data_IF_662535684514
#
_entry.id   IF_662535684514
#
_cell.length_a   1.000
_cell.length_b   1.000
_cell.length_c   1.000
_cell.angle_alpha   90.00
_cell.angle_beta   90.00
_cell.angle_gamma   90.00
#
_symmetry.space_group_name_H-M   'P 1'
#
loop_
_entity.id
_entity.type
_entity.pdbx_description
1 polymer ?
#
# COMPACT_ATOMS: atom_id res chain seq x y z
N UNK A 1 9.88 23.31 5.16
CA UNK A 1 10.22 21.57 5.05
C UNK A 1 8.61 20.97 6.17
N UNK A 2 8.14 19.97 5.36
CA UNK A 2 6.77 19.12 5.82
C UNK A 2 7.38 17.46 5.09
N UNK A 3 6.14 17.14 5.86
CA UNK A 3 6.45 15.87 6.07
C UNK A 3 5.58 15.07 5.25
N UNK A 4 5.99 14.44 4.19
CA UNK A 4 4.87 13.10 3.42
C UNK A 4 4.64 12.01 3.52
N UNK A 5 3.94 11.21 3.51
CA UNK A 5 3.78 9.77 3.25
C UNK A 5 3.18 9.45 2.03
N UNK A 6 4.24 8.89 1.23
CA UNK A 6 3.98 8.51 -0.33
C UNK A 6 3.55 7.06 -0.34
N UNK A 7 2.32 6.67 -0.80
CA UNK A 7 1.76 5.30 -0.73
C UNK A 7 2.17 4.88 -2.41
N UNK A 8 2.83 3.65 -2.44
CA UNK A 8 2.91 3.32 -4.02
C UNK A 8 2.51 2.49 -4.23
N UNK A 9 1.40 2.29 -5.42
CA UNK A 9 0.73 0.80 -5.71
C UNK A 9 1.51 -0.05 -6.72
N UNK A 10 0.59 -1.04 -6.79
CA UNK A 10 1.33 -2.12 -8.26
C UNK A 10 1.63 -1.52 -9.79
N UNK A 11 1.51 -0.24 -9.71
CA UNK A 11 1.96 0.03 -11.05
C UNK A 11 3.24 0.34 -10.68
N UNK A 12 3.68 0.66 -10.08
CA UNK A 12 5.05 1.49 -9.28
C UNK A 12 6.02 -0.01 -9.39
N UNK A 13 5.57 -1.07 -9.16
CA UNK A 13 6.49 -1.58 -8.63
C UNK A 13 6.68 -3.73 -9.68
N UNK A 14 5.52 -3.78 -10.63
CA UNK A 14 5.82 -4.85 -11.73
C UNK A 14 5.23 -5.60 -11.32
N UNK A 15 5.72 -6.72 -11.95
CA UNK A 15 5.09 -8.32 -11.85
C UNK A 15 6.65 -9.17 -11.90
N UNK A 16 7.56 -8.60 -11.90
CA UNK A 16 8.83 -9.23 -11.61
C UNK A 16 9.81 -8.47 -11.39
N UNK A 17 11.15 -8.98 -10.52
CA UNK A 17 12.28 -8.42 -10.63
C UNK A 17 12.87 -7.03 -11.38
N UNK A 18 12.95 -7.53 -12.38
CA UNK A 18 13.22 -6.83 -13.59
C UNK A 18 12.87 -5.58 -13.92
N UNK A 19 11.12 -5.99 -14.28
CA UNK A 19 10.13 -5.00 -14.89
C UNK A 19 10.69 -3.95 -13.45
N UNK A 20 10.21 -4.04 -12.04
CA UNK A 20 10.08 -3.34 -10.69
C UNK A 20 11.66 -2.80 -10.74
N UNK A 21 12.46 -2.87 -11.19
CA UNK A 21 14.00 -2.33 -10.93
C UNK A 21 13.65 -1.31 -11.91
N UNK A 22 13.29 -1.48 -13.22
CA UNK A 22 12.75 -0.39 -14.15
C UNK A 22 12.24 0.71 -13.53
N UNK A 23 10.86 -0.17 -13.06
CA UNK A 23 9.49 0.88 -13.28
C UNK A 23 9.97 2.16 -11.87
N UNK A 24 10.80 1.26 -10.84
CA UNK A 24 11.69 2.50 -9.42
C UNK A 24 12.39 3.74 -10.09
N UNK A 25 12.85 3.23 -11.48
CA UNK A 25 13.73 4.49 -11.67
C UNK A 25 13.20 6.14 -11.38
N UNK A 26 11.65 5.66 -12.14
CA UNK A 26 10.46 6.91 -12.96
C UNK A 26 10.12 6.99 -11.10
N UNK A 27 9.90 6.53 -10.32
CA UNK A 27 9.46 6.49 -9.01
C UNK A 27 10.47 7.57 -8.44
N UNK A 28 11.75 6.94 -8.38
CA UNK A 28 12.64 7.87 -8.13
C UNK A 28 13.04 8.95 -8.58
N UNK A 29 12.62 9.16 -9.71
CA UNK A 29 12.79 10.80 -10.55
C UNK A 29 11.67 11.82 -10.12
N UNK A 30 10.60 10.78 -9.71
CA UNK A 30 9.24 11.46 -9.71
C UNK A 30 9.68 12.03 -7.58
N UNK A 31 9.95 11.76 -7.18
CA UNK A 31 10.49 12.17 -5.62
C UNK A 31 11.43 12.62 -5.22
N UNK A 32 12.93 12.68 -6.07
CA UNK A 32 13.73 13.41 -5.73
C UNK A 32 13.91 14.77 -5.39
N UNK A 33 12.80 15.42 -6.87
CA UNK A 33 12.58 17.32 -5.91
C UNK A 33 11.76 17.16 -4.62
N UNK A 34 11.16 16.44 -3.88
CA UNK A 34 11.08 16.29 -2.23
C UNK A 34 12.51 16.18 -1.22
N UNK A 35 13.36 15.29 -1.83
CA UNK A 35 14.31 14.98 -1.22
C UNK A 35 15.34 16.26 -0.89
N UNK A 36 15.66 16.65 -2.57
CA UNK A 36 16.31 17.77 -2.55
C UNK A 36 15.76 19.26 -2.01
N UNK A 37 14.91 19.11 -1.77
CA UNK A 37 13.80 20.51 -0.94
C UNK A 37 14.03 19.89 0.43
N UNK A 38 14.33 19.38 1.16
CA UNK A 38 14.47 18.80 2.68
C UNK A 38 13.50 18.30 3.31
N UNK A 39 12.40 17.37 2.61
CA UNK A 39 10.90 17.06 3.34
C UNK A 39 11.33 15.71 3.46
N UNK A 40 10.86 15.72 4.69
CA UNK A 40 10.67 14.20 5.47
C UNK A 40 9.84 13.39 4.30
N UNK A 41 10.09 12.37 4.03
CA UNK A 41 9.57 10.97 3.26
C UNK A 41 10.40 9.93 4.11
N UNK A 42 8.56 9.42 3.91
CA UNK A 42 7.63 8.18 4.38
C UNK A 42 7.23 7.42 2.76
N UNK A 43 8.21 6.01 2.84
CA UNK A 43 7.50 5.28 1.25
C UNK A 43 6.84 4.40 1.79
N UNK A 44 5.42 4.07 1.96
CA UNK A 44 4.65 2.85 1.85
C UNK A 44 4.22 2.20 0.80
N UNK A 45 4.27 1.15 -0.07
CA UNK A 45 4.14 0.23 -0.65
C UNK A 45 3.34 -0.93 -0.88
N UNK A 46 2.84 -1.33 -1.95
CA UNK A 46 2.19 -2.41 -1.63
C UNK A 46 2.92 -3.58 -1.78
N UNK A 47 2.58 -4.86 -2.14
CA UNK A 47 3.06 -6.15 -2.61
C UNK A 47 2.27 -6.90 -3.19
N UNK A 48 1.56 -6.76 -4.14
CA UNK A 48 0.15 -8.32 -4.19
C UNK A 48 1.05 -9.17 -5.30
N UNK A 49 1.56 -8.72 -6.25
CA UNK A 49 2.34 -9.70 -7.34
C UNK A 49 3.36 -10.18 -6.17
N UNK A 50 4.41 -9.35 -5.60
CA UNK A 50 5.31 -9.77 -4.84
C UNK A 50 4.83 -10.99 -4.14
N UNK A 51 4.28 -10.53 -2.46
CA UNK A 51 3.81 -11.19 -2.37
C UNK A 51 3.03 -13.10 -2.64
N UNK A 52 2.39 -12.67 -3.80
CA UNK A 52 2.28 -13.99 -4.35
C UNK A 52 3.00 -14.33 -5.26
N UNK A 53 3.90 -14.04 -5.81
CA UNK A 53 5.24 -14.84 -6.50
C UNK A 53 5.82 -15.48 -5.41
N UNK A 54 5.96 -15.24 -4.27
CA UNK A 54 6.87 -15.42 -3.17
C UNK A 54 6.29 -16.69 -2.69
N UNK A 55 4.80 -16.33 -2.44
CA UNK A 55 3.95 -17.87 -1.58
C UNK A 55 4.15 -18.79 -3.12
N UNK A 56 3.59 -18.26 -4.13
CA UNK A 56 3.35 -19.77 -4.77
C UNK A 56 4.84 -20.19 -5.37
N UNK A 57 5.94 -19.39 -5.48
CA UNK A 57 7.44 -20.30 -5.59
C UNK A 57 7.44 -21.47 -4.33
N UNK A 58 6.94 -21.07 -3.23
CA UNK A 58 6.81 -22.09 -1.72
C UNK A 58 5.81 -23.16 -1.84
N UNK A 59 4.78 -22.56 -2.77
CA UNK A 59 3.62 -23.73 -3.04
C UNK A 59 3.81 -25.02 -3.95
N UNK A 60 4.94 -24.39 -5.39
CA UNK A 60 4.99 -25.59 -5.94
C UNK A 60 6.81 -26.24 -5.35
N UNK A 61 7.09 -25.47 -4.76
CA UNK A 61 8.35 -26.37 -4.42
C UNK A 61 8.25 -28.20 -3.87
N UNK A 62 8.80 -28.97 -3.85
CA UNK A 62 9.15 -29.88 -3.30
C UNK A 62 10.05 -30.49 -2.74
N UNK A 63 10.80 -29.32 -2.48
CA UNK A 63 11.64 -29.15 -1.26
C UNK A 63 11.77 -28.39 0.00
N UNK A 64 11.31 -27.60 -0.07
CA UNK A 64 11.01 -26.71 1.08
C UNK A 64 9.43 -26.63 1.96
N UNK A 65 9.42 -26.55 2.82
CA UNK A 65 8.12 -26.73 3.68
C UNK A 65 6.97 -25.20 2.93
N UNK A 66 6.11 -25.10 3.52
CA UNK A 66 5.09 -24.62 3.27
C UNK A 66 5.78 -23.21 3.72
N UNK A 67 5.73 -21.98 3.34
CA UNK A 67 5.70 -20.78 4.26
C UNK A 67 4.40 -20.16 4.29
N UNK A 68 4.25 -20.07 5.61
CA UNK A 68 2.82 -18.86 6.21
C UNK A 68 3.14 -17.21 5.30
N UNK A 69 1.68 -16.78 4.98
CA UNK A 69 1.37 -16.10 4.59
C UNK A 69 2.08 -14.55 5.29
N UNK A 70 2.04 -14.34 6.46
CA UNK A 70 3.20 -13.59 7.03
C UNK A 70 4.47 -13.40 6.75
N UNK A 71 4.93 -14.41 6.56
CA UNK A 71 6.32 -14.25 6.65
C UNK A 71 6.85 -14.28 4.82
N UNK A 72 6.14 -14.85 3.76
CA UNK A 72 5.83 -14.18 2.61
C UNK A 72 6.01 -12.40 2.54
N UNK A 73 5.00 -12.01 3.25
CA UNK A 73 4.80 -10.95 3.28
C UNK A 73 6.15 -10.07 4.34
N UNK A 74 6.87 -10.97 4.73
CA UNK A 74 8.34 -10.08 5.69
C UNK A 74 9.02 -10.26 4.36
N UNK A 75 9.06 -11.35 3.74
CA UNK A 75 10.15 -11.48 2.62
C UNK A 75 9.84 -10.21 1.39
N UNK A 76 8.59 -10.06 1.09
CA UNK A 76 8.26 -8.94 0.16
C UNK A 76 8.48 -7.71 0.57
N UNK A 77 8.82 -7.38 1.47
CA UNK A 77 9.23 -5.82 1.92
C UNK A 77 10.84 -5.95 1.93
N UNK A 78 11.57 -7.13 2.26
CA UNK A 78 13.27 -7.01 2.18
C UNK A 78 13.31 -6.80 0.65
N UNK A 79 12.71 -7.49 -0.56
CA UNK A 79 13.11 -7.47 -1.95
C UNK A 79 12.49 -6.44 -2.74
N UNK A 80 11.48 -5.37 -2.09
CA UNK A 80 11.01 -4.51 -2.85
C UNK A 80 11.81 -3.17 -1.91
N UNK A 81 11.84 -3.19 -0.64
CA UNK A 81 12.33 -1.96 -0.19
C UNK A 81 14.16 -2.03 -0.72
N UNK A 82 14.76 -3.16 -0.70
CA UNK A 82 15.97 -2.96 -1.58
C UNK A 82 16.20 -2.46 -2.70
N UNK A 83 14.81 -2.88 -3.61
CA UNK A 83 14.85 -2.15 -4.63
C UNK A 83 14.45 -0.94 -4.94
N UNK A 84 13.73 0.19 -3.92
CA UNK A 84 12.92 1.43 -3.72
C UNK A 84 14.70 1.59 -3.56
N UNK A 85 15.17 1.37 -2.35
CA UNK A 85 16.28 2.30 -1.71
C UNK A 85 17.53 1.93 -2.56
N UNK A 86 17.63 1.15 -3.70
CA UNK A 86 18.67 1.21 -4.55
C UNK A 86 18.51 2.15 -5.89
N UNK A 87 17.04 2.35 -6.38
CA UNK A 87 16.75 3.47 -7.00
C UNK A 87 16.73 4.42 -6.99
N UNK A 88 16.46 4.80 -5.40
CA UNK A 88 16.48 6.45 -4.82
C UNK A 88 18.07 6.57 -4.37
N UNK A 89 18.79 6.00 -4.09
CA UNK A 89 20.35 6.15 -3.91
C UNK A 89 20.78 6.33 -5.15
N UNK A 90 20.67 5.79 -6.82
CA UNK A 90 21.07 5.81 -7.43
C UNK A 90 20.72 7.15 -8.23
N UNK A 91 19.47 8.01 -8.06
CA UNK A 91 19.33 8.91 -8.33
C UNK A 91 19.45 10.11 -8.06
N UNK A 92 19.74 9.88 -6.26
CA UNK A 92 20.43 11.15 -5.42
C UNK A 92 22.22 11.18 -5.88
N UNK A 93 22.40 9.58 -5.99
CA UNK A 93 23.78 10.16 -6.52
C UNK A 93 24.15 10.54 -7.88
N UNK A 94 23.25 10.54 -8.73
CA UNK A 94 23.68 11.08 -10.04
C UNK A 94 23.32 12.61 -9.67
N UNK A 95 22.68 13.17 -9.32
CA UNK A 95 22.13 14.57 -9.16
C UNK A 95 23.26 14.94 -7.90
N UNK A 96 24.11 14.52 -7.10
CA UNK A 96 25.23 15.05 -6.65
C UNK A 96 25.10 14.80 -4.74
N UNK A 97 23.45 14.18 -4.57
CA UNK A 97 23.14 14.70 -3.15
C UNK A 97 23.21 13.22 -2.42
N UNK A 98 23.03 13.36 -1.06
CA UNK A 98 23.07 12.03 -0.29
C UNK A 98 22.37 12.23 0.84
N UNK A 99 21.75 11.21 0.82
CA UNK A 99 20.48 11.03 2.47
C UNK A 99 20.55 10.05 2.48
N UNK A 100 20.69 9.49 4.19
CA UNK A 100 20.76 8.07 4.06
C UNK A 100 19.03 7.44 3.81
N UNK A 101 18.70 6.08 3.29
CA UNK A 101 17.77 5.63 3.17
C UNK A 101 17.63 4.22 4.03
N UNK A 102 16.73 3.86 4.68
CA UNK A 102 16.01 2.72 5.37
C UNK A 102 14.77 1.99 4.97
N UNK A 103 15.25 0.49 4.35
CA UNK A 103 13.79 -0.20 4.98
C UNK A 103 13.67 -0.64 5.98
N UNK A 104 12.75 -0.78 6.68
CA UNK A 104 12.39 -1.23 7.84
C UNK A 104 11.24 -2.20 8.34
N UNK A 105 12.15 -3.51 8.23
CA UNK A 105 10.62 -4.64 8.50
C UNK A 105 9.95 -4.36 9.42
N UNK A 106 8.07 -4.19 8.96
CA UNK A 106 7.26 -3.23 10.06
C UNK A 106 5.85 -4.59 9.89
N UNK A 107 5.43 -4.84 11.34
CA UNK A 107 4.60 -5.48 11.63
C UNK A 107 3.71 -4.26 12.29
N UNK A 108 2.41 -4.71 11.67
CA UNK A 108 0.78 -3.79 11.88
C UNK A 108 0.11 -4.81 12.74
N UNK A 109 0.11 -3.46 13.86
CA UNK A 109 -1.10 -3.93 14.57
C UNK A 109 -2.58 -4.10 14.31
N UNK A 110 -3.45 -5.39 14.57
CA UNK A 110 -4.95 -5.22 13.77
C UNK A 110 -5.44 -6.13 15.06
N UNK A 111 -6.94 -5.84 15.00
CA UNK A 111 -7.35 -6.13 16.31
C UNK A 111 -8.09 -7.90 15.97
N UNK A 112 -7.77 -8.82 16.85
CA UNK A 112 -8.21 -10.10 16.70
C UNK A 112 -9.52 -10.90 16.39
N UNK A 113 -10.41 -9.42 17.09
CA UNK A 113 -12.15 -9.63 16.74
C UNK A 113 -12.27 -8.83 15.45
N UNK A 114 -11.57 -8.28 15.03
CA UNK A 114 -11.98 -7.75 13.08
C UNK A 114 -12.81 -8.31 12.45
N UNK A 115 -13.94 -7.87 11.76
CA UNK A 115 -14.89 -8.41 11.39
C UNK A 115 -14.54 -9.39 10.08
N UNK A 116 -13.38 -8.61 9.57
CA UNK A 116 -12.45 -9.34 8.49
C UNK A 116 -12.13 -10.42 8.43
N UNK A 117 -11.85 -11.33 9.70
CA UNK A 117 -11.61 -12.58 10.05
C UNK A 117 -12.72 -13.47 9.39
N UNK A 118 -13.61 -13.07 9.92
CA UNK A 118 -14.84 -13.58 9.63
C UNK A 118 -15.67 -13.73 8.13
N UNK A 119 -15.02 -12.90 7.58
CA UNK A 119 -15.90 -12.67 6.31
C UNK A 119 -14.28 -12.22 5.51
N UNK A 120 -13.44 -13.16 5.13
CA UNK A 120 -12.45 -12.88 4.35
C UNK A 120 -12.94 -12.44 2.99
N UNK A 121 -12.07 -11.29 1.99
CA UNK A 121 -13.02 -11.05 1.25
C UNK A 121 -11.63 -10.01 -0.20
N UNK A 122 -10.64 -10.09 0.47
CA UNK A 122 -9.21 -9.69 -0.30
C UNK A 122 -8.25 -11.29 -1.28
N UNK A 123 -8.45 -10.86 -2.45
CA UNK A 123 -8.07 -11.83 -3.24
C UNK A 123 -6.48 -11.97 -3.24
N UNK A 124 -6.20 -12.69 -3.18
CA UNK A 124 -4.64 -13.42 -3.34
C UNK A 124 -4.27 -14.38 -4.42
N UNK A 125 -2.70 -14.15 -4.53
CA UNK A 125 -2.20 -15.27 -5.28
C UNK A 125 -2.54 -15.06 -6.85
N UNK A 126 -2.56 -16.14 -7.58
CA UNK A 126 -2.94 -16.41 -8.87
C UNK A 126 -4.43 -16.90 -9.03
N UNK A 127 -4.88 -16.77 -10.06
CA UNK A 127 -5.99 -17.60 -10.60
C UNK A 127 -5.92 -19.04 -10.78
N UNK A 128 -6.97 -19.83 -10.50
CA UNK A 128 -7.53 -21.28 -10.46
C UNK A 128 -8.62 -21.38 -10.99
N UNK A 129 -8.96 -22.53 -11.85
CA UNK A 129 -9.71 -23.09 -12.61
C UNK A 129 -10.68 -23.76 -11.42
N UNK A 130 -12.15 -24.23 -11.59
CA UNK A 130 -13.21 -24.16 -10.67
C UNK A 130 -12.65 -25.26 -10.07
N UNK A 131 -11.94 -26.14 -10.46
CA UNK A 131 -11.86 -27.79 -10.10
C UNK A 131 -10.69 -27.44 -8.97
N UNK A 132 -9.06 -26.75 -9.47
CA UNK A 132 -8.48 -26.66 -8.67
C UNK A 132 -8.70 -25.85 -7.56
N UNK A 133 -9.81 -24.75 -7.37
CA UNK A 133 -10.08 -23.50 -6.31
C UNK A 133 -11.03 -25.27 -5.12
N UNK A 134 -11.98 -25.73 -5.87
CA UNK A 134 -12.31 -26.70 -5.10
C UNK A 134 -11.72 -27.78 -4.33
N UNK A 135 -10.33 -28.03 -5.02
CA UNK A 135 -9.47 -28.65 -4.32
C UNK A 135 -8.34 -28.26 -3.45
N UNK A 136 -8.11 -27.01 -3.41
CA UNK A 136 -7.36 -26.27 -2.37
C UNK A 136 -8.19 -25.99 -1.24
N UNK A 137 -9.58 -25.70 -1.29
CA UNK A 137 -10.46 -25.47 -0.31
C UNK A 137 -10.83 -26.78 0.69
N UNK A 138 -10.80 -27.77 0.07
CA UNK A 138 -10.80 -29.01 0.61
C UNK A 138 -9.58 -29.89 1.38
N UNK A 139 -8.31 -29.54 0.58
CA UNK A 139 -7.34 -30.01 0.91
C UNK A 139 -6.48 -29.26 2.19
N UNK A 140 -6.59 -27.50 1.58
CA UNK A 140 -5.82 -26.63 3.04
C UNK A 140 -6.75 -25.59 3.82
N UNK A 141 -8.05 -25.93 3.60
CA UNK A 141 -9.02 -25.01 4.07
C UNK A 141 -9.33 -23.93 3.83
N UNK A 142 -8.80 -23.17 2.21
CA UNK A 142 -8.54 -21.74 1.90
C UNK A 142 -10.25 -21.17 1.28
N UNK A 143 -10.35 -20.14 1.57
CA UNK A 143 -11.61 -19.60 1.16
C UNK A 143 -11.53 -18.87 -0.37
N UNK A 144 -12.18 -20.01 -1.62
CA UNK A 144 -11.59 -19.25 -2.60
C UNK A 144 -13.36 -18.59 -2.95
N UNK A 145 -12.53 -17.40 -3.79
CA UNK A 145 -13.71 -16.77 -4.52
C UNK A 145 -13.61 -16.44 -6.23
N UNK A 146 -14.93 -16.37 -7.11
CA UNK A 146 -14.99 -16.09 -8.23
C UNK A 146 -14.37 -14.27 -8.35
N UNK A 147 -13.27 -14.64 -9.35
CA UNK A 147 -12.49 -12.83 -9.36
C UNK A 147 -13.02 -12.23 -11.17
N UNK A 148 -13.98 -11.90 -11.27
CA UNK A 148 -14.74 -10.87 -12.25
C UNK A 148 -14.64 -12.05 -13.66
N UNK A 149 -14.94 -13.03 -14.04
CA UNK A 149 -14.87 -13.91 -15.08
C UNK A 149 -13.42 -14.51 -15.85
N UNK A 150 -12.65 -14.16 -14.68
CA UNK A 150 -10.72 -14.33 -14.86
C UNK A 150 -10.43 -15.48 -14.41
N UNK A 151 -11.43 -16.59 -13.17
CA UNK A 151 -11.05 -17.38 -12.81
C UNK A 151 -11.40 -17.34 -10.94
N UNK A 152 -11.30 -18.75 -10.23
CA UNK A 152 -10.74 -18.14 -8.39
C UNK A 152 -9.49 -17.58 -7.74
N UNK A 153 -9.81 -17.05 -6.96
CA UNK A 153 -8.73 -16.44 -6.17
C UNK A 153 -8.99 -17.15 -4.70
N UNK A 154 -7.85 -17.24 -4.07
CA UNK A 154 -7.54 -17.48 -2.25
C UNK A 154 -8.10 -15.85 -2.16
N UNK A 155 -8.92 -16.05 -0.92
CA UNK A 155 -9.07 -14.46 -0.53
C UNK A 155 -8.68 -14.74 0.98
N UNK A 156 -8.41 -13.95 1.76
CA UNK A 156 -7.72 -13.89 2.86
C UNK A 156 -8.26 -12.15 3.77
N UNK A 157 -8.25 -12.86 5.03
CA UNK A 157 -9.02 -11.10 6.00
C UNK A 157 -7.93 -10.09 5.48
N UNK A 158 -8.57 -8.91 5.70
CA UNK A 158 -8.42 -7.30 5.36
C UNK A 158 -8.66 -6.50 6.21
N UNK A 159 -8.34 -7.03 7.33
CA UNK A 159 -8.10 -5.68 8.95
C UNK A 159 -7.60 -4.61 8.55
N UNK A 160 -8.19 -3.71 9.44
CA UNK A 160 -7.90 -2.00 9.58
C UNK A 160 -6.55 -2.54 10.45
N UNK A 161 -5.56 -1.52 9.93
CA UNK A 161 -4.86 -1.25 10.83
C UNK A 161 -4.97 -0.33 12.45
N UNK A 162 -4.59 -1.17 12.90
CA UNK A 162 -4.79 0.08 14.61
C UNK A 162 -3.80 0.77 14.96
N UNK A 163 -2.45 0.05 14.44
CA UNK A 163 -0.71 0.79 14.86
C UNK A 163 0.48 0.12 14.12
N UNK A 164 1.28 0.74 14.03
CA UNK A 164 2.91 0.31 13.55
C UNK A 164 3.51 -0.31 14.74
N UNK A 165 3.77 -1.14 14.73
CA UNK A 165 5.26 -1.58 16.03
C UNK A 165 6.58 -0.52 15.70
N UNK A 166 6.98 -0.65 14.81
CA UNK A 166 8.06 -0.25 14.80
C UNK A 166 8.22 1.44 14.43
N UNK A 167 6.76 2.12 14.88
CA UNK A 167 6.72 3.31 14.87
C UNK A 167 7.86 4.53 15.61
N UNK A 168 8.17 4.26 16.87
CA UNK A 168 9.36 4.75 17.63
C UNK A 168 10.84 4.52 17.03
N UNK A 169 10.89 3.65 16.02
CA UNK A 169 12.15 3.43 15.28
C UNK A 169 12.06 4.67 13.56
N UNK A 170 10.97 4.35 13.06
CA UNK A 170 10.30 5.28 12.19
C UNK A 170 10.61 6.27 12.65
N UNK A 171 10.52 6.60 13.86
CA UNK A 171 9.94 8.68 14.36
C UNK A 171 11.78 8.80 14.45
N UNK A 172 12.31 8.24 15.17
CA UNK A 172 13.80 7.81 15.41
C UNK A 172 14.85 8.50 13.85
N UNK A 173 14.43 7.69 12.91
CA UNK A 173 15.16 7.60 11.79
C UNK A 173 14.96 9.08 10.82
N UNK A 174 13.70 9.11 11.28
CA UNK A 174 13.05 10.58 10.34
C UNK A 174 13.62 11.92 10.86
N UNK A 175 13.68 11.59 12.50
CA UNK A 175 14.16 13.07 13.34
C UNK A 175 16.16 12.95 12.69
N UNK A 176 16.83 11.80 12.40
CA UNK A 176 18.09 11.56 11.48
C UNK A 176 18.18 11.95 10.49
N UNK A 177 16.90 12.21 9.37
CA UNK A 177 16.49 13.11 8.50
C UNK A 177 17.13 11.45 6.96
N UNK A 178 16.64 10.24 7.86
CA UNK A 178 16.75 9.10 7.11
C UNK A 178 15.01 9.03 5.77
N UNK A 179 15.27 8.96 4.68
CA UNK A 179 14.31 8.59 4.08
C UNK A 179 14.10 7.09 4.04
N UNK A 180 12.77 6.83 4.74
CA UNK A 180 12.03 5.60 5.51
C UNK A 180 10.65 5.12 4.66
N UNK A 181 11.55 3.59 4.61
CA UNK A 181 10.51 3.12 3.51
C UNK A 181 10.30 2.14 4.79
N UNK A 182 8.61 1.72 5.00
CA UNK A 182 8.25 1.27 6.16
C UNK A 182 6.50 0.17 5.59
N UNK A 183 6.12 -0.13 6.74
CA UNK A 183 4.62 -1.11 6.49
C UNK A 183 4.88 -1.92 4.79
N UNK A 184 5.56 -1.85 4.24
CA UNK A 184 5.47 -2.72 3.04
C UNK A 184 4.43 -3.68 3.19
N UNK A 185 3.79 -3.55 2.31
CA UNK A 185 2.45 -4.73 2.05
C UNK A 185 1.60 -4.14 2.77
N UNK A 186 0.98 -3.00 3.21
CA UNK A 186 0.53 -2.95 4.48
C UNK A 186 0.99 -3.38 5.73
N UNK A 187 2.48 -3.75 5.14
CA UNK A 187 2.93 -4.55 7.02
C UNK A 187 2.86 -5.63 7.20
N UNK A 188 3.22 -6.77 8.15
CA UNK A 188 3.11 -8.13 8.86
C UNK A 188 2.17 -7.63 9.52
N UNK A 189 0.58 -8.30 9.14
CA UNK A 189 -0.46 -8.57 9.94
C UNK A 189 -0.16 -9.44 11.24
N UNK A 190 0.16 -8.47 12.88
CA UNK A 190 0.10 -9.01 13.97
C UNK A 190 -1.43 -8.71 14.86
N UNK A 191 -1.74 -9.70 15.64
CA UNK A 191 -2.63 -9.50 17.00
C UNK A 191 -2.06 -9.46 18.00
N UNK A 192 -2.15 -8.92 19.20
CA UNK A 192 -1.54 -8.92 20.60
C UNK A 192 -2.55 -9.83 21.77
N UNK A 193 -1.92 -10.73 21.83
CA UNK A 193 -2.44 -12.15 22.92
C UNK A 193 -1.77 -12.05 23.97
N UNK A 194 -1.81 -12.23 24.95
CA UNK A 194 -1.32 -12.61 26.24
C UNK A 194 -0.04 -11.89 26.45
N UNK A 195 0.26 -10.30 25.95
CA UNK A 195 1.38 -9.86 25.79
C UNK A 195 2.58 -10.41 24.81
N UNK A 196 2.05 -11.37 23.97
CA UNK A 196 2.71 -11.74 22.55
C UNK A 196 2.19 -11.30 21.71
N UNK A 197 3.19 -10.60 20.34
CA UNK A 197 2.87 -10.42 19.09
C UNK A 197 2.52 -12.11 18.23
N UNK A 198 1.40 -11.76 17.95
CA UNK A 198 1.56 -12.96 17.04
C UNK A 198 1.00 -12.61 15.76
N UNK A 199 1.70 -13.37 14.49
CA UNK A 199 1.91 -13.04 13.01
C UNK A 199 0.14 -14.08 12.53
N UNK A 200 -0.43 -13.10 11.76
CA UNK A 200 -1.42 -13.83 11.57
C UNK A 200 -2.01 -14.08 9.68
N UNK A 201 -2.72 -15.11 9.57
CA UNK A 201 -2.61 -15.12 7.82
C UNK A 201 -3.69 -14.07 7.25
N UNK A 202 -3.20 -12.76 7.07
CA UNK A 202 -3.73 -11.86 6.61
C UNK A 202 -3.41 -10.56 6.11
N UNK A 203 -4.09 -10.23 4.91
CA UNK A 203 -3.25 -8.73 4.28
C UNK A 203 -4.33 -7.25 4.46
N UNK A 204 -3.22 -6.29 5.03
CA UNK A 204 -3.70 -4.76 5.46
C UNK A 204 -3.79 -4.28 3.82
N UNK A 205 -4.67 -3.68 3.96
CA UNK A 205 -4.82 -2.81 2.68
C UNK A 205 -3.88 -1.44 2.96
N UNK A 206 -2.78 -1.64 2.15
CA UNK A 206 -1.42 -0.66 2.34
C UNK A 206 -2.06 0.97 2.20
N UNK A 207 -3.35 1.51 1.64
CA UNK A 207 -3.54 2.77 1.77
C UNK A 207 -4.00 2.74 2.97
N UNK A 208 -4.66 1.89 3.52
CA UNK A 208 -5.38 2.34 4.88
C UNK A 208 -3.86 2.40 5.96
N UNK A 209 -2.77 1.26 5.56
CA UNK A 209 -1.87 1.41 6.46
C UNK A 209 -0.99 2.26 6.09
N UNK A 210 -0.97 3.15 5.31
CA UNK A 210 -0.57 4.75 4.66
C UNK A 210 -0.93 5.76 5.32
N UNK A 211 -2.27 5.58 5.87
CA UNK A 211 -3.09 6.58 6.49
C UNK A 211 -3.02 6.69 8.16
N UNK A 212 -2.73 5.11 8.55
CA UNK A 212 -2.00 5.08 9.57
C UNK A 212 -0.52 5.66 9.84
N UNK A 213 0.02 5.25 9.32
CA UNK A 213 1.41 5.55 9.08
C UNK A 213 1.50 7.56 9.38
N UNK A 214 0.85 8.15 8.11
CA UNK A 214 0.63 9.37 7.92
C UNK A 214 0.35 10.22 8.93
N UNK A 215 -0.89 9.58 9.98
CA UNK A 215 -1.35 9.67 11.51
C UNK A 215 -0.33 9.73 12.16
N UNK A 216 0.48 8.02 12.48
CA UNK A 216 1.21 8.15 13.35
C UNK A 216 2.47 9.09 13.58
N UNK A 217 2.58 9.17 12.07
CA UNK A 217 4.22 10.07 12.33
C UNK A 217 3.31 11.61 12.06
N UNK A 218 2.37 12.14 12.14
CA UNK A 218 1.90 13.39 12.14
C UNK A 218 2.67 14.07 10.78
N UNK A 219 2.32 13.33 9.73
CA UNK A 219 2.41 13.81 8.24
C UNK A 219 1.53 14.87 7.93
N UNK A 220 2.34 16.05 7.50
CA UNK A 220 1.63 16.78 6.65
C UNK A 220 0.73 16.85 5.66
N UNK A 221 1.13 15.78 5.08
CA UNK A 221 -0.17 15.40 3.49
C UNK A 221 0.51 13.53 3.56
N UNK A 222 -0.22 12.78 3.03
CA UNK A 222 -0.96 11.63 2.63
C UNK A 222 -0.88 11.98 0.97
N UNK A 223 0.04 10.74 0.71
CA UNK A 223 -0.08 11.17 -1.38
C UNK A 223 -0.25 9.52 -1.53
N UNK A 224 -1.31 9.51 -2.21
CA UNK A 224 -1.73 7.95 -2.62
C UNK A 224 -1.22 7.91 -4.53
N UNK A 225 -0.19 7.51 -5.10
CA UNK A 225 0.42 7.59 -6.25
C UNK A 225 -0.41 6.32 -6.82
N UNK A 226 -1.11 6.13 -8.31
CA UNK A 226 -2.18 5.20 -8.95
C UNK A 226 -2.05 5.58 -10.53
N UNK A 227 -2.77 4.74 -11.23
CA UNK A 227 -2.74 4.62 -12.09
C UNK A 227 -3.39 5.59 -13.51
N UNK A 228 -4.54 6.36 -12.33
CA UNK A 228 -5.22 7.77 -12.93
C UNK A 228 -4.66 8.74 -12.44
N UNK A 229 -5.26 9.58 -13.41
CA UNK A 229 -4.80 11.04 -12.63
C UNK A 229 -5.59 12.12 -11.98
N UNK A 230 -6.48 11.97 -11.87
CA UNK A 230 -7.62 11.77 -10.78
C UNK A 230 -8.74 10.96 -10.34
N UNK A 231 -9.65 11.25 -9.38
CA UNK A 231 -10.49 10.47 -9.12
C UNK A 231 -11.54 10.76 -9.73
N UNK A 232 -12.23 9.84 -10.19
CA UNK A 232 -13.65 10.37 -11.39
C UNK A 232 -15.11 9.56 -10.80
N UNK A 233 -15.74 10.20 -10.66
CA UNK A 233 -17.11 9.87 -11.15
C UNK A 233 -17.49 9.69 -12.38
N UNK A 234 -18.42 8.80 -12.32
CA UNK A 234 -19.03 7.89 -13.85
C UNK A 234 -17.89 7.34 -14.51
N UNK A 235 -16.85 6.48 -13.82
CA UNK A 235 -15.61 6.10 -14.21
C UNK A 235 -16.05 5.70 -15.67
N UNK A 236 -15.11 5.86 -16.61
CA UNK A 236 -15.16 4.92 -18.31
C UNK A 236 -16.85 4.98 -18.89
N UNK A 237 -17.43 6.25 -18.65
CA UNK A 237 -18.90 6.65 -19.22
C UNK A 237 -18.73 7.75 -19.76
N UNK A 238 -19.27 8.36 -20.35
CA UNK A 238 -19.41 9.76 -21.48
C UNK A 238 -19.46 11.12 -20.62
N UNK A 239 -20.42 10.71 -19.27
CA UNK A 239 -20.57 11.47 -18.34
C UNK A 239 -19.06 11.52 -16.72
N UNK A 240 -18.04 10.93 -17.11
CA UNK A 240 -16.62 10.97 -16.28
C UNK A 240 -16.94 12.41 -16.02
N UNK A 241 -16.40 12.37 -14.78
CA UNK A 241 -16.14 13.73 -14.26
C UNK A 241 -14.80 13.67 -13.44
N UNK A 242 -13.82 14.81 -13.52
CA UNK A 242 -12.62 14.24 -12.94
C UNK A 242 -12.78 15.41 -11.27
N UNK A 243 -12.37 14.48 -10.43
CA UNK A 243 -12.40 15.78 -8.85
C UNK A 243 -11.33 15.85 -8.56
N UNK A 244 -11.20 17.29 -8.51
CA UNK A 244 -9.82 18.24 -8.36
C UNK A 244 -9.54 18.75 -7.08
N UNK A 245 -10.23 19.17 -6.40
CA UNK A 245 -10.56 19.20 -4.98
C UNK A 245 -12.10 18.89 -4.75
N UNK A 246 -11.39 17.95 -3.39
CA UNK A 246 -13.23 17.64 -2.67
C UNK A 246 -13.07 17.45 -1.16
N UNK A 247 -14.33 18.07 -0.55
CA UNK A 247 -14.28 18.36 0.41
C UNK A 247 -14.33 16.32 0.91
N UNK A 248 -14.25 16.25 2.52
CA UNK A 248 -14.84 14.96 3.47
C UNK A 248 -16.35 14.46 2.96
N UNK A 249 -17.09 16.09 3.13
CA UNK A 249 -18.88 15.98 2.99
C UNK A 249 -19.09 15.32 1.56
N UNK A 250 -18.61 16.05 0.57
CA UNK A 250 -18.99 15.52 -0.76
C UNK A 250 -19.07 14.24 -1.56
N UNK A 251 -17.24 13.53 -0.49
CA UNK A 251 -17.04 12.48 -0.78
C UNK A 251 -17.61 11.19 -0.44
N UNK A 252 -18.47 11.74 1.22
CA UNK A 252 -19.77 10.79 1.87
C UNK A 252 -20.48 10.56 0.80
N UNK A 253 -21.36 11.64 -0.06
CA UNK A 253 -22.21 11.91 -0.69
C UNK A 253 -22.32 10.85 -1.69
N UNK A 254 -20.98 10.64 -2.17
CA UNK A 254 -20.06 9.99 -3.82
C UNK A 254 -20.48 8.51 -3.00
N UNK A 255 -20.06 8.04 -1.97
CA UNK A 255 -19.71 7.33 -1.68
C UNK A 255 -21.30 6.05 -1.33
N UNK A 256 -22.21 7.28 -1.08
CA UNK A 256 -23.08 6.33 -0.93
C UNK A 256 -23.80 6.39 -2.26
N UNK A 257 -23.27 7.22 -3.13
CA UNK A 257 -23.96 6.65 -4.61
C UNK A 257 -23.50 6.00 -5.30
N UNK A 258 -22.06 5.07 -4.45
CA UNK A 258 -21.57 3.73 -5.33
C UNK A 258 -20.88 4.22 -6.40
N UNK A 259 -20.38 5.76 -6.28
CA UNK A 259 -19.24 6.27 -7.74
C UNK A 259 -18.02 5.21 -7.37
N UNK A 260 -17.38 4.34 -6.39
CA UNK A 260 -16.19 4.28 -5.98
C UNK A 260 -16.13 2.35 -6.26
N UNK A 261 -15.52 1.89 -7.14
CA UNK A 261 -15.21 0.24 -6.82
C UNK A 261 -14.64 -0.04 -5.90
N UNK A 262 -14.98 -1.14 -4.93
CA UNK A 262 -13.96 -1.57 -3.65
C UNK A 262 -13.33 -2.55 -3.68
N UNK A 263 -12.63 -2.95 -5.03
CA UNK A 263 -11.39 -3.28 -5.25
C UNK A 263 -10.23 -2.45 -6.25
N UNK A 264 -10.68 -0.93 -5.88
CA UNK A 264 -9.59 -0.36 -6.70
C UNK A 264 -9.77 1.41 -5.49
N UNK A 265 -10.43 1.85 -6.50
CA UNK A 265 -10.56 3.61 -5.91
C UNK A 265 -11.12 3.56 -4.26
N UNK A 266 -12.55 2.73 -3.89
CA UNK A 266 -12.80 3.04 -2.86
C UNK A 266 -11.89 2.61 -1.77
N UNK A 267 -10.83 1.73 -1.42
CA UNK A 267 -10.08 1.74 -0.27
C UNK A 267 -9.14 3.01 -0.07
N UNK A 268 -8.96 3.46 -1.48
CA UNK A 268 -7.96 4.79 -1.64
C UNK A 268 -8.79 5.75 -0.77
N UNK A 269 -9.83 6.16 -1.38
CA UNK A 269 -10.78 7.21 -0.90
C UNK A 269 -11.26 7.01 0.68
N UNK A 270 -11.40 5.82 1.13
CA UNK A 270 -11.45 5.57 2.55
C UNK A 270 -10.42 5.85 3.70
N UNK A 271 -8.86 5.28 2.72
CA UNK A 271 -8.25 5.95 3.29
C UNK A 271 -7.38 7.68 3.93
N UNK A 272 -8.07 7.94 3.06
CA UNK A 272 -7.61 9.36 2.41
C UNK A 272 -8.70 10.40 3.82
N UNK A 273 -10.01 9.90 3.22
CA UNK A 273 -10.97 10.46 4.34
C UNK A 273 -10.80 10.12 5.82
N UNK A 274 -10.09 8.69 5.79
CA UNK A 274 -9.32 8.82 7.49
C UNK A 274 -8.36 9.43 7.81
N UNK A 275 -7.54 9.55 7.42
CA UNK A 275 -6.52 10.39 7.91
C UNK A 275 -6.86 12.26 7.24
N UNK A 276 -7.70 12.83 6.28
CA UNK A 276 -7.81 14.22 6.66
C UNK A 276 -8.94 14.26 7.83
N UNK A 277 -10.02 13.17 8.23
CA UNK A 277 -10.65 13.37 9.20
C UNK A 277 -9.98 13.20 10.26
N UNK A 278 -9.03 12.44 10.69
CA UNK A 278 -8.41 12.19 12.21
C UNK A 278 -7.24 13.52 12.71
N UNK A 279 -6.49 14.25 11.11
CA UNK A 279 -5.50 15.04 11.57
C UNK A 279 -5.98 16.49 11.36
N UNK A 280 -7.39 16.59 9.94
CA UNK A 280 -7.48 18.01 9.62
C UNK A 280 -6.51 18.41 8.75
N UNK A 281 -5.90 17.77 7.91
CA UNK A 281 -4.20 17.79 6.77
C UNK A 281 -4.87 17.07 5.61
N UNK A 282 -4.56 17.79 4.63
CA UNK A 282 -5.04 17.50 3.12
C UNK A 282 -4.76 15.83 2.83
N UNK A 283 -5.13 15.41 1.90
CA UNK A 283 -4.35 14.06 1.08
C UNK A 283 -4.76 14.56 -0.38
N UNK A 284 -3.75 13.22 -1.13
CA UNK A 284 -4.14 13.82 -2.27
C UNK A 284 -3.74 11.80 -2.97
N UNK A 285 -4.78 11.97 -3.92
CA UNK A 285 -4.68 10.85 -4.97
C UNK A 285 -4.19 11.57 -6.33
N UNK A 286 -2.98 10.58 -7.03
CA UNK A 286 -2.47 11.08 -8.38
C UNK A 286 -1.92 10.07 -8.90
N UNK A 287 -1.82 10.09 -10.09
CA UNK A 287 -0.83 9.45 -11.27
C UNK A 287 0.66 9.56 -10.46
N UNK A 288 2.00 8.46 -10.97
CA UNK A 288 2.90 8.56 -10.41
C UNK A 288 3.77 9.77 -11.21
N UNK A 289 3.15 9.66 -13.01
CA UNK A 289 3.64 10.88 -13.12
C UNK A 289 3.28 12.34 -13.16
N UNK A 290 2.42 12.41 -12.03
CA UNK A 290 1.71 13.65 -12.23
C UNK A 290 2.37 14.32 -10.56
N UNK A 291 3.09 12.83 -9.65
CA UNK A 291 4.00 13.26 -8.43
C UNK A 291 3.96 14.84 -7.96
N UNK A 292 5.06 15.20 -9.06
CA UNK A 292 5.36 16.36 -8.88
C UNK A 292 4.33 17.69 -8.69
N UNK A 293 3.64 17.60 -9.93
CA UNK A 293 2.33 18.63 -10.09
C UNK A 293 1.63 18.42 -8.44
N UNK A 294 1.21 16.74 -8.19
CA UNK A 294 0.46 16.80 -6.98
C UNK A 294 0.94 17.01 -5.97
N UNK A 295 2.29 17.21 -5.83
CA UNK A 295 3.24 17.11 -4.36
C UNK A 295 3.20 19.35 -4.08
N UNK A 296 2.88 19.83 -5.32
CA UNK A 296 2.35 21.35 -4.98
C UNK A 296 0.89 21.52 -5.21
N UNK A 297 0.32 20.88 -5.05
CA UNK A 297 -1.17 20.37 -5.36
C UNK A 297 -1.76 21.34 -5.82
N UNK A 298 -1.30 21.00 -7.76
CA UNK A 298 -1.44 21.42 -8.87
C UNK A 298 -2.15 20.16 -9.90
N UNK A 299 -2.03 18.97 -9.43
CA UNK A 299 -2.76 18.34 -9.84
C UNK A 299 -2.98 16.91 -8.55
N UNK A 300 -3.78 16.15 -9.48
CA UNK A 300 -4.69 14.76 -8.56
C UNK A 300 -5.35 15.78 -8.00
N UNK A 301 -6.39 14.29 -7.29
CA UNK A 301 -7.89 14.91 -6.58
C UNK A 301 -7.33 14.85 -5.05
N UNK A 302 -7.30 16.24 -4.69
CA UNK A 302 -6.85 16.86 -2.98
C UNK A 302 -8.29 16.95 -2.16
N UNK A 303 -8.39 16.52 -1.57
CA UNK A 303 -9.15 16.08 -0.09
C UNK A 303 -8.66 16.69 1.05
N UNK A 304 -9.95 17.08 1.06
CA UNK A 304 -9.94 18.42 2.51
C UNK A 304 -10.54 18.27 3.22
N UNK A 305 -10.37 18.69 4.45
CA UNK A 305 -11.54 18.62 5.51
C UNK A 305 -12.75 19.11 5.29
#
# INVERSE_FOLDING_TARGET
MSRYVISLGGNALGNNANEQKQLLKDVAKAIFPLIEDDHDIIIVHGNGPQVGMINLAFNESKSTPLMPFAECGAMSQGYIGYHIQNAIYNKMKLENHERPITTIVSQVLVDANDQAFKDPSKPIGSFYSKVEADQLSKEQGYTMVEDSGRGYRRVVASPKPLDIIEKESIKALLKDKHIVIAAGGGGIPVISQDNELIGVDAVIDKDHASAKMAEITEADELIILTAVEYVYLDFNTPHQKALKKVSIAELEDYLKKGHFKKGSMLPKIEACMAFTKATGRPSIIASLDQAKEALEQKSGTIIIA
#
